data_IF_663958557467
#
_entry.id   IF_663958557467
#
_cell.length_a   1.000
_cell.length_b   1.000
_cell.length_c   1.000
_cell.angle_alpha   90.00
_cell.angle_beta   90.00
_cell.angle_gamma   90.00
#
_symmetry.space_group_name_H-M   'P 1'
#
loop_
_entity.id
_entity.type
_entity.pdbx_description
1 polymer ?
#
# COMPACT_ATOMS: atom_id res chain seq x y z
N UNK A 1 20.06 20.26 -8.84
CA UNK A 1 19.57 19.10 -8.72
C UNK A 1 19.56 17.85 -9.51
N UNK A 2 19.78 16.50 -9.18
CA UNK A 2 20.01 15.56 -10.11
C UNK A 2 18.39 14.77 -10.01
N UNK A 3 18.24 13.65 -11.22
CA UNK A 3 17.59 13.12 -11.52
C UNK A 3 17.00 12.10 -10.19
N UNK A 4 15.80 12.17 -9.33
CA UNK A 4 15.63 11.76 -7.68
C UNK A 4 15.02 10.29 -8.65
N UNK A 5 16.12 9.36 -8.26
CA UNK A 5 16.18 8.18 -8.80
C UNK A 5 14.93 7.11 -7.39
N UNK A 6 13.85 6.82 -7.46
CA UNK A 6 12.71 6.37 -6.82
C UNK A 6 12.70 5.04 -7.18
N UNK A 7 12.80 4.71 -5.78
CA UNK A 7 12.39 2.69 -6.08
C UNK A 7 10.83 2.36 -6.06
N UNK A 8 10.60 1.76 -7.05
CA UNK A 8 9.21 1.22 -7.44
C UNK A 8 8.46 -0.14 -6.99
N UNK A 9 7.72 -0.14 -5.87
CA UNK A 9 7.73 -1.06 -5.00
C UNK A 9 6.43 -1.65 -5.62
N UNK A 10 6.16 -3.41 -5.70
CA UNK A 10 5.41 -4.23 -6.20
C UNK A 10 3.54 -3.91 -6.04
N UNK A 11 3.05 -3.92 -6.74
CA UNK A 11 1.57 -3.96 -6.55
C UNK A 11 1.06 -4.55 -5.13
N UNK A 12 1.86 -5.86 -4.83
CA UNK A 12 1.07 -7.07 -4.53
C UNK A 12 0.46 -6.98 -3.15
N UNK A 13 0.71 -6.09 -2.29
CA UNK A 13 -0.03 -5.64 -1.27
C UNK A 13 -1.55 -4.62 -1.33
N UNK A 14 -2.24 -4.53 -2.65
CA UNK A 14 -3.08 -4.13 -2.59
C UNK A 14 -4.66 -4.75 -3.15
N UNK A 15 -4.20 -6.17 -2.68
CA UNK A 15 -5.45 -6.97 -2.78
C UNK A 15 -5.73 -7.54 -1.11
N UNK A 16 -6.93 -7.65 -0.53
CA UNK A 16 -7.05 -7.50 0.88
C UNK A 16 -8.49 -8.55 0.15
N UNK A 17 -8.54 -9.84 1.10
CA UNK A 17 -9.89 -10.29 0.53
C UNK A 17 -10.65 -10.56 1.87
N UNK A 18 -11.25 -10.10 1.55
CA UNK A 18 -12.59 -9.23 2.53
C UNK A 18 -12.51 -8.23 3.19
N UNK A 19 -11.52 -7.57 2.11
CA UNK A 19 -11.36 -6.12 2.65
C UNK A 19 -11.02 -5.40 1.52
N UNK A 20 -10.22 -3.73 1.85
CA UNK A 20 -9.78 -3.17 0.98
C UNK A 20 -8.28 -2.54 0.82
N UNK A 21 -7.93 -2.08 0.15
CA UNK A 21 -6.24 -1.97 0.34
C UNK A 21 -6.32 -0.76 -0.59
N UNK A 22 -5.95 0.48 0.40
CA UNK A 22 -6.31 2.11 -0.22
C UNK A 22 -4.57 2.55 -0.07
N UNK A 23 -4.16 2.24 -1.51
CA UNK A 23 -2.54 3.45 -1.31
C UNK A 23 -2.83 4.92 -1.21
N UNK A 24 -2.01 5.21 -0.36
CA UNK A 24 -2.07 6.72 -0.08
C UNK A 24 -0.39 7.18 -1.07
N UNK A 25 -0.42 8.39 -0.99
CA UNK A 25 0.61 9.17 -2.17
C UNK A 25 0.99 8.31 -3.26
N UNK A 26 0.42 7.69 -3.39
CA UNK A 26 0.54 6.83 -5.33
C UNK A 26 -0.21 7.75 -6.43
N UNK A 27 0.22 7.74 -7.43
CA UNK A 27 -0.12 8.78 -8.21
C UNK A 27 -0.38 8.09 -9.16
N UNK A 28 0.60 7.02 -9.66
CA UNK A 28 0.10 5.70 -10.97
C UNK A 28 0.91 4.32 -10.83
N UNK A 29 2.19 4.30 -10.16
CA UNK A 29 2.99 3.12 -9.62
C UNK A 29 3.58 3.55 -8.24
N UNK A 30 3.54 2.26 -6.82
CA UNK A 30 4.04 3.04 -6.18
C UNK A 30 5.53 2.81 -6.02
N UNK A 31 5.59 4.10 -5.13
CA UNK A 31 7.65 4.26 -5.03
C UNK A 31 7.51 4.49 -3.57
N UNK A 32 9.29 4.49 -3.05
CA UNK A 32 9.44 4.83 -2.04
C UNK A 32 8.98 6.26 -1.06
N UNK A 33 8.32 6.12 -0.09
CA UNK A 33 7.37 7.23 0.42
C UNK A 33 6.13 6.73 0.60
N UNK A 34 5.28 6.00 -0.86
CA UNK A 34 3.97 5.73 -0.45
C UNK A 34 4.00 4.62 0.49
N UNK A 35 2.48 4.74 1.38
CA UNK A 35 1.49 3.58 1.67
C UNK A 35 0.43 2.96 1.67
N UNK A 36 -0.13 1.66 2.01
CA UNK A 36 -1.57 1.34 1.85
C UNK A 36 -1.91 0.89 3.35
N UNK A 37 -3.16 1.63 3.11
CA UNK A 37 -3.76 1.17 4.27
C UNK A 37 -4.86 0.19 4.27
N UNK A 38 -5.50 -0.82 5.02
CA UNK A 38 -5.66 -2.08 5.07
C UNK A 38 -7.22 -1.97 5.98
N UNK A 39 -8.35 -2.03 5.22
CA UNK A 39 -9.31 -2.14 6.20
C UNK A 39 -10.27 -3.43 5.83
N UNK A 40 -10.89 -4.18 6.28
CA UNK A 40 -11.58 -5.53 6.79
C UNK A 40 -12.94 -5.16 6.13
N UNK A 41 -13.74 -5.55 5.73
CA UNK A 41 -15.38 -6.21 5.59
C UNK A 41 -15.82 -6.29 6.73
N UNK A 42 -17.03 -5.89 7.38
CA UNK A 42 -17.59 -6.28 8.93
C UNK A 42 -17.90 -7.47 8.50
N UNK A 43 -17.60 -7.89 10.12
CA UNK A 43 -17.74 -9.32 10.32
C UNK A 43 -16.30 -10.28 9.72
N UNK A 44 -15.18 -9.07 9.46
CA UNK A 44 -13.77 -10.18 9.23
C UNK A 44 -12.78 -9.40 10.08
N UNK A 45 -11.80 -9.79 10.57
CA UNK A 45 -10.46 -9.17 11.32
C UNK A 45 -9.60 -9.34 9.89
N UNK A 46 -8.64 -8.16 10.57
CA UNK A 46 -7.37 -8.03 10.09
C UNK A 46 -6.66 -8.73 10.84
N UNK A 47 -5.38 -9.73 9.86
CA UNK A 47 -4.55 -10.70 10.52
C UNK A 47 -3.17 -9.39 9.96
N UNK A 48 -2.42 -9.08 11.09
CA UNK A 48 -0.84 -8.38 10.60
C UNK A 48 -1.45 -6.83 10.64
N UNK A 49 -0.57 -6.31 9.80
CA UNK A 49 -0.23 -4.92 10.18
C UNK A 49 -1.56 -3.97 9.03
N UNK A 50 -2.55 -3.23 9.57
CA UNK A 50 -3.48 -2.21 9.13
C UNK A 50 -2.77 -1.23 8.08
N UNK A 51 -1.41 -1.39 8.23
CA UNK A 51 -0.48 -0.23 7.34
C UNK A 51 0.75 -0.61 6.43
N UNK A 52 1.21 -0.79 5.15
CA UNK A 52 1.90 -1.17 4.80
C UNK A 52 2.75 0.02 3.91
N UNK A 53 4.32 0.26 4.50
CA UNK A 53 5.10 1.60 3.77
C UNK A 53 5.97 0.74 2.77
N UNK A 54 5.71 1.68 1.61
CA UNK A 54 7.40 1.41 0.20
C UNK A 54 7.98 2.29 1.01
N UNK A 55 9.42 1.45 1.78
CA UNK A 55 10.48 1.77 2.12
C UNK A 55 11.91 0.90 1.12
#
# INVERSE_FOLDING_TARGET
AGPVSVRICPKIHLSLENGRAEARAMERVPVEGTWAEFSCSPGFRLVGSARSNCT
#
